data_IF_510515934017
#
_entry.id   IF_510515934017
#
_cell.length_a   1.000
_cell.length_b   1.000
_cell.length_c   1.000
_cell.angle_alpha   90.00
_cell.angle_beta   90.00
_cell.angle_gamma   90.00
#
_symmetry.space_group_name_H-M   'P 1'
#
loop_
_entity.id
_entity.type
_entity.pdbx_description
1 polymer ?
#
# COMPACT_ATOMS: atom_id res chain seq x y z
N UNK A 1 52.65 48.44 -29.61
CA UNK A 1 51.23 48.11 -30.36
C UNK A 1 50.93 46.43 -29.52
N UNK A 2 49.90 46.57 -28.86
CA UNK A 2 49.95 45.04 -28.20
C UNK A 2 48.95 44.37 -28.89
N UNK A 3 49.11 43.36 -29.35
CA UNK A 3 47.74 42.40 -29.72
C UNK A 3 46.97 41.57 -28.79
N UNK A 4 45.79 41.88 -29.07
CA UNK A 4 44.62 41.55 -28.37
C UNK A 4 44.09 39.98 -28.39
N UNK A 5 44.73 39.36 -27.17
CA UNK A 5 44.16 37.96 -27.35
C UNK A 5 43.11 37.51 -26.73
N UNK A 6 41.94 37.26 -28.15
CA UNK A 6 40.90 36.54 -28.09
C UNK A 6 41.15 35.44 -27.59
N UNK A 7 40.50 35.08 -25.72
CA UNK A 7 40.48 34.23 -25.37
C UNK A 7 39.00 33.50 -25.75
N UNK A 8 38.60 32.80 -26.29
CA UNK A 8 37.50 32.31 -26.50
C UNK A 8 36.66 31.06 -24.89
N UNK A 9 36.51 31.99 -23.75
CA UNK A 9 35.83 31.08 -23.19
C UNK A 9 34.59 30.25 -23.19
N UNK A 10 34.42 28.99 -23.93
CA UNK A 10 33.44 27.80 -23.38
C UNK A 10 33.39 28.14 -22.32
N UNK A 11 32.06 28.35 -22.14
CA UNK A 11 31.47 27.81 -20.95
C UNK A 11 30.31 26.56 -20.71
N UNK A 12 31.09 25.73 -20.34
CA UNK A 12 30.72 24.00 -20.61
C UNK A 12 29.13 24.16 -19.71
N UNK A 13 28.05 24.76 -20.00
CA UNK A 13 26.81 24.29 -19.29
C UNK A 13 26.91 22.93 -18.81
N UNK A 14 27.10 22.19 -17.87
CA UNK A 14 26.80 20.25 -16.96
C UNK A 14 25.19 20.70 -17.60
N UNK A 15 24.85 19.77 -18.30
CA UNK A 15 23.44 19.71 -18.93
C UNK A 15 23.06 18.11 -17.09
N UNK A 16 22.61 18.75 -16.53
CA UNK A 16 21.93 18.10 -15.43
C UNK A 16 20.81 17.38 -15.88
N UNK A 17 21.33 15.99 -15.99
CA UNK A 17 20.16 15.04 -16.50
C UNK A 17 19.62 14.90 -14.97
N UNK A 18 18.82 15.80 -14.69
CA UNK A 18 17.60 15.30 -14.26
C UNK A 18 17.03 13.84 -14.51
N UNK A 19 17.11 12.87 -13.87
CA UNK A 19 16.69 11.62 -14.32
C UNK A 19 15.12 11.64 -13.09
N UNK A 20 14.17 11.67 -14.30
CA UNK A 20 12.96 11.86 -13.17
C UNK A 20 12.64 9.92 -12.51
N UNK A 21 13.65 10.10 -10.85
CA UNK A 21 13.35 9.04 -10.52
C UNK A 21 11.68 8.73 -9.80
N UNK A 22 10.98 8.54 -10.37
CA UNK A 22 9.64 8.10 -9.74
C UNK A 22 9.62 8.10 -8.16
N UNK A 23 8.97 9.02 -7.88
CA UNK A 23 9.03 9.10 -6.21
C UNK A 23 8.74 7.60 -5.83
N UNK A 24 9.28 7.03 -4.72
CA UNK A 24 9.18 5.67 -3.83
C UNK A 24 7.87 5.45 -3.13
N UNK A 25 6.70 4.32 -3.72
CA UNK A 25 5.56 3.91 -2.84
C UNK A 25 5.40 4.57 -1.60
N UNK A 26 4.61 5.71 -1.67
CA UNK A 26 3.89 5.75 -0.37
C UNK A 26 2.80 5.43 0.47
N UNK A 27 3.32 4.94 1.45
CA UNK A 27 2.04 4.45 2.50
C UNK A 27 1.15 4.88 3.00
N UNK A 28 1.23 6.22 3.03
CA UNK A 28 -0.16 7.14 3.07
C UNK A 28 -0.61 6.89 2.06
N UNK A 29 -0.54 7.15 0.80
CA UNK A 29 -1.72 7.04 -0.47
C UNK A 29 -2.28 5.70 -0.35
N UNK A 30 -2.23 4.57 0.31
CA UNK A 30 -2.68 3.28 0.56
C UNK A 30 -3.51 3.67 1.89
N UNK A 31 -3.71 4.41 2.73
CA UNK A 31 -4.21 4.19 4.15
C UNK A 31 -5.84 4.38 3.56
N UNK A 32 -6.36 3.29 4.09
CA UNK A 32 -7.69 3.41 4.00
C UNK A 32 -8.86 4.53 4.71
N UNK A 33 -9.74 5.00 4.03
CA UNK A 33 -10.92 6.00 5.14
C UNK A 33 -11.90 4.94 5.85
N UNK A 34 -12.45 5.36 6.85
CA UNK A 34 -13.07 4.92 7.89
C UNK A 34 -14.94 5.67 6.78
N UNK A 35 -15.44 3.92 6.51
CA UNK A 35 -16.77 4.57 6.20
C UNK A 35 -17.53 5.03 7.25
N UNK A 36 -18.09 6.18 6.94
CA UNK A 36 -19.26 7.47 7.46
C UNK A 36 -20.06 6.10 8.40
N UNK A 37 -20.74 6.40 9.59
CA UNK A 37 -21.60 6.13 10.56
C UNK A 37 -21.75 4.50 11.21
N UNK A 38 -20.26 4.05 10.82
CA UNK A 38 -19.97 3.02 11.24
C UNK A 38 -18.88 2.96 12.40
N UNK A 39 -18.43 1.55 13.04
CA UNK A 39 -18.10 1.54 13.90
C UNK A 39 -17.45 0.70 14.24
N UNK A 40 -16.85 -0.06 15.28
CA UNK A 40 -16.16 -1.32 15.72
C UNK A 40 -17.07 -1.56 16.26
N UNK A 41 -17.92 -2.73 16.65
CA UNK A 41 -17.87 -3.50 17.84
C UNK A 41 -17.15 -3.61 19.56
N UNK A 42 -17.47 -3.20 20.54
CA UNK A 42 -16.67 -2.90 21.74
C UNK A 42 -15.49 -3.51 21.90
N UNK A 43 -15.74 -4.51 21.63
CA UNK A 43 -14.55 -5.66 22.19
C UNK A 43 -13.53 -5.45 20.91
N UNK A 44 -13.59 -4.87 20.01
CA UNK A 44 -12.14 -4.90 18.45
C UNK A 44 -11.82 -3.37 18.60
N UNK A 45 -12.27 -2.41 19.80
CA UNK A 45 -12.38 -1.20 19.84
C UNK A 45 -11.05 -0.88 20.09
N UNK A 46 -9.64 -0.47 19.45
CA UNK A 46 -8.17 -0.19 20.24
C UNK A 46 -8.00 -1.63 20.86
N UNK A 47 -8.34 -2.96 19.94
CA UNK A 47 -7.63 -3.89 20.31
C UNK A 47 -7.02 -5.08 19.25
N UNK A 48 -6.77 -4.29 18.58
CA UNK A 48 -6.49 -5.29 17.48
C UNK A 48 -4.43 -4.66 17.03
N UNK A 49 -3.98 -5.68 17.17
CA UNK A 49 -2.27 -5.15 17.19
C UNK A 49 -1.99 -6.15 15.48
N UNK A 50 -1.21 -5.07 14.86
CA UNK A 50 -0.70 -5.80 13.67
C UNK A 50 0.61 -6.62 13.71
N UNK A 51 0.40 -7.61 13.44
CA UNK A 51 1.35 -8.71 13.85
C UNK A 51 2.05 -8.84 12.23
N UNK A 52 2.13 -9.66 11.00
CA UNK A 52 3.19 -9.88 9.91
C UNK A 52 2.21 -9.07 8.61
N UNK A 53 2.67 -8.52 7.96
CA UNK A 53 2.51 -9.13 6.06
C UNK A 53 3.68 -9.04 5.85
N UNK A 54 3.08 -10.30 4.72
CA UNK A 54 4.02 -11.31 4.50
C UNK A 54 4.04 -11.15 2.88
N UNK A 55 5.28 -11.95 2.10
CA UNK A 55 4.53 -12.70 0.88
C UNK A 55 4.20 -13.70 0.99
N UNK A 56 3.18 -13.95 -0.43
CA UNK A 56 2.50 -15.65 0.01
C UNK A 56 2.67 -15.99 -1.32
N UNK A 57 4.03 -16.42 -1.94
CA UNK A 57 5.01 -16.42 -2.82
C UNK A 57 6.12 -16.91 -2.72
N UNK A 58 6.28 -18.55 -2.46
CA UNK A 58 7.36 -19.38 -2.21
C UNK A 58 7.72 -20.12 -3.69
N UNK A 59 7.31 -19.27 -4.44
CA UNK A 59 7.14 -20.42 -6.19
C UNK A 59 8.66 -19.35 -6.85
N UNK A 60 9.41 -18.83 -6.08
CA UNK A 60 11.03 -17.85 -6.67
C UNK A 60 10.31 -17.47 -8.16
N UNK A 61 9.11 -17.04 -8.22
CA UNK A 61 8.71 -15.94 -9.42
C UNK A 61 9.39 -13.95 -8.70
N UNK A 62 10.07 -13.73 -9.03
CA UNK A 62 10.56 -12.51 -8.56
C UNK A 62 8.76 -10.91 -7.92
N UNK A 63 9.21 -10.55 -7.34
CA UNK A 63 7.86 -9.75 -6.50
C UNK A 63 8.47 -8.13 -7.74
N UNK A 64 7.48 -8.18 -8.77
CA UNK A 64 7.87 -6.86 -9.60
C UNK A 64 6.91 -5.98 -8.98
N UNK A 65 6.20 -5.45 -8.24
CA UNK A 65 5.64 -4.27 -7.54
C UNK A 65 6.87 -3.52 -6.70
N UNK A 66 7.05 -2.12 -7.08
CA UNK A 66 7.18 -1.04 -5.91
C UNK A 66 6.98 -1.07 -4.69
N UNK A 67 5.34 -1.53 -4.50
CA UNK A 67 5.31 -1.80 -3.45
C UNK A 67 5.15 -3.01 -2.46
N UNK A 68 5.87 -3.01 -1.49
CA UNK A 68 6.01 -4.53 -1.26
C UNK A 68 5.36 -4.75 0.64
N UNK A 69 5.58 -5.40 1.30
CA UNK A 69 4.96 -5.67 2.57
C UNK A 69 4.98 -5.13 3.81
N UNK A 70 6.34 -4.40 3.64
CA UNK A 70 6.55 -3.16 4.80
C UNK A 70 5.38 -1.85 4.24
N UNK A 71 5.80 -1.51 3.06
CA UNK A 71 4.48 -0.65 3.13
C UNK A 71 3.25 -0.49 3.25
N UNK A 72 2.65 -1.90 2.73
CA UNK A 72 1.27 -2.51 3.36
C UNK A 72 1.26 -2.59 4.33
N UNK A 73 2.22 -2.92 5.34
CA UNK A 73 2.08 -3.07 6.78
C UNK A 73 1.98 -1.51 7.53
N UNK A 74 2.61 -0.43 6.79
CA UNK A 74 2.60 0.71 7.56
C UNK A 74 1.26 1.52 7.56
N UNK A 75 0.94 1.30 6.03
CA UNK A 75 -0.67 1.56 5.53
C UNK A 75 -1.54 0.92 6.73
N UNK A 76 -1.35 -0.68 6.98
CA UNK A 76 -2.66 -1.07 7.79
C UNK A 76 -2.56 -0.31 9.26
N UNK A 77 -0.92 0.02 9.45
CA UNK A 77 -1.00 0.26 11.10
C UNK A 77 -2.05 1.58 10.92
N UNK A 78 -1.78 2.95 9.76
CA UNK A 78 -2.38 3.84 10.16
C UNK A 78 -3.75 3.55 9.44
N UNK A 79 -4.44 2.91 8.83
CA UNK A 79 -5.90 2.42 9.07
C UNK A 79 -6.51 1.99 9.87
N UNK A 80 -5.84 0.70 10.81
CA UNK A 80 -6.49 0.75 11.93
C UNK A 80 -6.70 1.79 12.93
N UNK A 81 -5.61 2.41 12.98
CA UNK A 81 -5.48 3.29 13.94
C UNK A 81 -6.42 4.39 13.59
N UNK A 82 -6.58 4.67 12.17
CA UNK A 82 -7.51 5.68 12.06
C UNK A 82 -9.10 5.28 12.53
N UNK A 83 -9.22 4.14 12.23
CA UNK A 83 -10.46 3.08 12.58
C UNK A 83 -11.30 3.15 13.53
N UNK A 84 -10.16 3.09 14.94
CA UNK A 84 -10.39 2.78 16.38
C UNK A 84 -9.86 1.56 16.46
N UNK A 85 -9.49 0.74 15.44
CA UNK A 85 -9.25 -0.52 15.91
C UNK A 85 -7.95 -1.19 16.43
N UNK A 86 -6.95 0.04 16.10
CA UNK A 86 -5.47 0.05 16.45
C UNK A 86 -4.93 -0.13 17.64
N UNK A 87 -4.58 -0.95 18.08
CA UNK A 87 -3.56 -1.06 19.32
C UNK A 87 -1.87 -1.30 18.86
N UNK A 88 -0.95 -0.08 19.07
CA UNK A 88 0.12 -0.42 19.32
C UNK A 88 1.26 -1.52 19.36
N UNK A 89 0.63 -2.45 20.27
CA UNK A 89 1.13 -3.64 20.99
C UNK A 89 0.22 -4.34 22.22
N UNK A 90 0.56 -5.52 22.18
CA UNK A 90 -0.34 -6.39 23.44
C UNK A 90 -1.91 -6.31 22.74
N UNK A 91 -2.41 -5.89 22.15
CA UNK A 91 -3.47 -5.81 21.50
C UNK A 91 -4.05 -7.40 21.64
N UNK A 92 -5.53 -7.77 21.91
CA UNK A 92 -6.41 -8.58 22.47
C UNK A 92 -6.61 -9.61 20.83
N UNK A 93 -6.56 -8.91 20.01
CA UNK A 93 -6.47 -9.88 18.71
C UNK A 93 -5.02 -8.97 17.76
N UNK A 94 -4.73 -10.37 16.83
CA UNK A 94 -3.52 -10.40 16.44
C UNK A 94 -3.91 -10.28 14.94
N UNK A 95 -3.36 -9.07 14.09
CA UNK A 95 -4.03 -9.39 12.33
C UNK A 95 -2.88 -9.87 11.77
N UNK A 96 -2.71 -11.02 10.88
CA UNK A 96 -1.35 -10.97 10.08
C UNK A 96 -1.91 -10.44 8.40
N UNK A 97 -1.53 -10.72 7.80
CA UNK A 97 -1.64 -10.37 6.22
C UNK A 97 -0.73 -11.38 5.44
N UNK A 98 -1.36 -11.91 3.97
CA UNK A 98 -0.36 -12.11 3.58
C UNK A 98 -0.48 -11.83 1.90
N UNK A 99 0.67 -11.06 1.54
CA UNK A 99 -0.03 -10.57 0.07
C UNK A 99 0.04 -11.55 -1.22
N UNK A 100 -0.71 -11.79 -1.83
CA UNK A 100 -1.34 -13.32 -2.36
C UNK A 100 -0.69 -12.86 -3.88
N UNK A 101 -1.07 -11.88 -4.79
CA UNK A 101 -0.82 -10.69 -5.96
C UNK A 101 -0.96 -9.66 -6.06
N UNK A 102 -0.46 -8.64 -6.95
CA UNK A 102 -0.33 -7.87 -7.39
C UNK A 102 -0.31 -7.96 -8.97
N UNK A 103 -1.74 -8.11 -9.56
CA UNK A 103 -2.31 -8.91 -11.35
C UNK A 103 -1.87 -7.07 -11.93
N UNK A 104 -0.84 -6.98 -12.72
CA UNK A 104 -0.88 -6.06 -13.28
C UNK A 104 -1.03 -5.99 -14.89
N UNK A 105 -1.48 -5.25 -15.50
CA UNK A 105 -1.31 -4.99 -17.16
C UNK A 105 0.21 -4.72 -17.89
N UNK A 106 0.20 -5.38 -18.55
CA UNK A 106 1.61 -5.04 -19.18
C UNK A 106 1.82 -3.93 -20.20
N UNK A 107 0.64 -2.91 -20.12
CA UNK A 107 0.94 -1.89 -20.88
C UNK A 107 -0.88 -1.47 -21.02
N UNK A 108 -1.28 -0.16 -21.70
CA UNK A 108 -2.55 0.54 -21.22
C UNK A 108 -2.32 2.09 -21.15
N UNK A 109 -3.28 2.83 -21.80
CA UNK A 109 -3.68 4.08 -21.18
C UNK A 109 -4.26 4.30 -19.74
N UNK A 110 -5.30 2.84 -19.39
CA UNK A 110 -5.84 2.86 -18.16
C UNK A 110 -4.80 1.75 -17.32
N UNK A 111 -4.32 2.05 -16.37
CA UNK A 111 -3.82 0.58 -15.38
C UNK A 111 -4.85 0.64 -14.58
N UNK A 112 -5.19 -0.90 -14.51
CA UNK A 112 -6.37 -1.46 -13.80
C UNK A 112 -5.06 -2.65 -12.91
N UNK A 113 -5.07 -2.18 -11.50
CA UNK A 113 -4.18 -3.88 -10.60
C UNK A 113 -5.70 -4.31 -9.81
N UNK A 114 -5.22 -5.73 -10.18
CA UNK A 114 -5.97 -5.85 -8.68
C UNK A 114 -5.04 -6.82 -7.32
N UNK A 115 -5.23 -6.24 -6.32
CA UNK A 115 -4.71 -6.50 -5.35
C UNK A 115 -5.21 -7.45 -4.15
N UNK A 116 -5.12 -8.80 -4.36
CA UNK A 116 -5.34 -9.87 -3.39
C UNK A 116 -4.47 -10.34 -2.49
N UNK A 117 -5.12 -9.95 -1.46
CA UNK A 117 -4.83 -10.33 0.26
C UNK A 117 -5.23 -11.08 0.94
N UNK A 118 -4.77 -12.60 1.53
CA UNK A 118 -5.39 -12.78 2.63
C UNK A 118 -5.38 -12.37 4.36
N UNK A 119 -6.45 -12.43 4.58
CA UNK A 119 -6.31 -11.44 6.24
C UNK A 119 -6.62 -12.41 7.18
N UNK A 120 -5.92 -12.74 8.10
CA UNK A 120 -6.14 -13.41 9.62
C UNK A 120 -6.20 -12.73 10.90
N UNK A 121 -7.29 -12.58 11.20
CA UNK A 121 -7.33 -12.38 12.89
C UNK A 121 -7.60 -13.29 13.97
N UNK A 122 -6.39 -13.23 14.69
CA UNK A 122 -6.52 -14.52 16.11
C UNK A 122 -6.77 -13.42 17.19
N UNK A 123 -7.82 -14.12 18.07
CA UNK A 123 -7.66 -13.93 19.47
C UNK A 123 -6.57 -14.21 20.19
N UNK A 124 -5.97 -13.34 20.21
CA UNK A 124 -4.74 -14.25 20.96
C UNK A 124 -4.55 -14.57 22.31
N UNK A 125 -5.61 -14.86 23.31
CA UNK A 125 -6.18 -15.00 24.55
C UNK A 125 -7.18 -16.26 24.36
N UNK A 126 -7.25 -17.07 23.05
CA UNK A 126 -7.94 -18.07 23.43
C UNK A 126 -7.32 -18.81 22.05
N UNK A 127 -6.17 -18.11 21.12
CA UNK A 127 -5.72 -19.24 20.04
C UNK A 127 -6.85 -19.69 19.13
N UNK A 128 -8.08 -18.74 18.91
CA UNK A 128 -9.16 -18.68 18.34
C UNK A 128 -8.45 -17.65 17.11
N UNK A 129 -8.89 -18.59 15.66
CA UNK A 129 -8.97 -17.64 14.54
C UNK A 129 -10.48 -17.11 14.87
N UNK A 130 -10.67 -15.84 14.31
CA UNK A 130 -12.10 -14.80 14.62
C UNK A 130 -12.67 -14.41 13.31
N UNK A 131 -11.08 -14.37 12.05
CA UNK A 131 -11.56 -13.68 11.13
C UNK A 131 -10.48 -14.60 9.92
N UNK A 132 -10.72 -15.13 8.47
CA UNK A 132 -10.02 -15.40 7.98
C UNK A 132 -10.64 -15.19 6.41
N UNK A 133 -10.23 -14.42 5.51
CA UNK A 133 -10.27 -13.72 3.92
C UNK A 133 -9.94 -13.37 3.86
N UNK A 134 -9.79 -13.83 2.05
CA UNK A 134 -9.10 -13.17 1.23
C UNK A 134 -9.96 -11.87 0.00
N UNK A 135 -9.48 -11.48 0.23
CA UNK A 135 -9.84 -9.88 -0.01
C UNK A 135 -9.27 -9.24 -1.20
N UNK A 136 -10.36 -8.73 -2.43
CA UNK A 136 -9.64 -8.11 -3.80
C UNK A 136 -9.88 -6.48 -3.39
N UNK A 137 -8.61 -6.23 -3.66
CA UNK A 137 -9.23 -4.44 -4.00
C UNK A 137 -8.47 -4.25 -5.46
N UNK A 138 -9.49 -2.70 -6.15
CA UNK A 138 -8.97 -2.78 -7.53
C UNK A 138 -8.47 -1.33 -7.41
N UNK A 139 -7.29 -0.76 -8.24
CA UNK A 139 -7.12 0.26 -8.30
C UNK A 139 -6.93 0.68 -9.79
N UNK A 140 -7.12 1.47 -10.64
CA UNK A 140 -7.59 2.20 -11.84
C UNK A 140 -6.20 3.52 -11.98
N UNK A 141 -5.41 3.79 -12.63
CA UNK A 141 -4.87 4.67 -12.48
C UNK A 141 -5.03 5.43 -14.48
N UNK A 142 -4.76 6.33 -14.84
CA UNK A 142 -5.02 7.09 -16.08
C UNK A 142 -4.13 7.74 -16.73
N UNK A 143 -4.02 8.68 -17.70
CA UNK A 143 -2.84 9.59 -17.82
C UNK A 143 -2.84 10.90 -17.34
N UNK A 144 -4.56 11.29 -16.88
CA UNK A 144 -4.62 12.28 -16.36
C UNK A 144 -4.05 12.36 -15.00
N UNK A 145 -3.81 11.27 -14.31
CA UNK A 145 -2.88 10.64 -12.78
C UNK A 145 -1.42 10.87 -13.35
N UNK A 146 -0.98 10.33 -14.19
CA UNK A 146 0.27 10.44 -14.44
C UNK A 146 1.05 9.82 -15.86
N UNK A 147 1.92 10.80 -16.69
CA UNK A 147 2.10 10.35 -18.37
C UNK A 147 2.89 9.68 -18.41
N UNK A 148 3.85 9.33 -17.18
CA UNK A 148 4.46 8.10 -17.48
C UNK A 148 4.06 6.87 -16.56
N UNK A 149 4.25 5.25 -17.08
CA UNK A 149 3.90 4.52 -16.68
C UNK A 149 4.00 3.89 -15.18
N UNK A 150 5.23 4.08 -15.43
CA UNK A 150 5.67 3.02 -13.96
C UNK A 150 4.80 4.18 -12.37
N UNK A 151 4.86 5.36 -13.22
CA UNK A 151 4.08 6.71 -12.43
C UNK A 151 2.23 5.83 -11.69
N UNK A 152 1.68 5.53 -13.31
CA UNK A 152 0.39 5.12 -13.10
C UNK A 152 0.10 3.70 -12.42
N UNK A 153 1.46 2.97 -13.05
CA UNK A 153 1.37 1.36 -12.48
C UNK A 153 1.84 1.30 -10.59
N UNK A 154 2.14 2.35 -10.24
CA UNK A 154 2.70 2.84 -8.71
C UNK A 154 1.35 3.26 -8.28
N UNK A 155 0.83 4.19 -8.70
CA UNK A 155 -0.32 5.00 -8.57
C UNK A 155 -2.11 3.96 -8.49
N UNK A 156 -1.73 2.77 -9.92
CA UNK A 156 -2.41 2.09 -9.36
C UNK A 156 -2.72 0.45 -8.59
N UNK A 157 -1.07 0.38 -8.16
CA UNK A 157 -0.93 -0.31 -7.07
C UNK A 157 -1.12 0.44 -5.92
N UNK A 158 -1.33 1.00 -5.22
CA UNK A 158 -1.59 1.95 -4.21
C UNK A 158 -3.00 1.96 -4.06
N UNK A 159 -3.94 2.29 -5.32
CA UNK A 159 -5.66 2.79 -5.07
C UNK A 159 -5.84 1.10 -4.83
N UNK A 160 -4.92 0.27 -5.48
CA UNK A 160 -5.70 -1.22 -5.50
C UNK A 160 -5.51 -1.94 -3.81
N UNK A 161 -4.27 -1.31 -2.80
CA UNK A 161 -3.98 -2.15 -1.77
C UNK A 161 -4.93 -0.88 -1.06
N UNK A 162 -5.27 0.27 -1.12
CA UNK A 162 -5.97 0.90 -0.26
C UNK A 162 -8.05 0.52 -0.38
N UNK A 163 -8.22 0.09 -1.35
CA UNK A 163 -9.64 -0.42 -1.66
C UNK A 163 -9.39 -2.11 -1.22
N UNK A 164 -8.18 -2.62 -0.77
CA UNK A 164 -8.54 -3.73 -0.28
C UNK A 164 -8.59 -3.78 1.46
N UNK A 165 -7.48 -2.46 2.29
CA UNK A 165 -7.73 -2.41 3.63
C UNK A 165 -8.91 -1.43 3.50
N UNK A 166 -9.87 -0.74 2.49
CA UNK A 166 -11.20 -0.24 2.65
C UNK A 166 -11.80 -1.51 3.35
N UNK A 167 -12.04 -2.54 2.49
CA UNK A 167 -12.87 -3.27 2.88
C UNK A 167 -12.82 -4.45 3.82
N UNK A 168 -11.37 -4.66 4.32
CA UNK A 168 -10.79 -5.06 5.19
C UNK A 168 -11.84 -4.62 6.69
N UNK A 169 -11.59 -2.91 6.87
CA UNK A 169 -12.32 -2.54 8.25
C UNK A 169 -13.48 -2.36 7.78
N UNK A 170 -14.51 -2.83 6.61
CA UNK A 170 -15.90 -2.55 6.81
C UNK A 170 -16.12 -4.33 7.22
N UNK A 171 -15.47 -5.34 6.95
CA UNK A 171 -15.07 -6.40 7.21
C UNK A 171 -15.16 -6.66 8.71
N UNK A 172 -14.11 -6.03 9.53
CA UNK A 172 -14.00 -5.81 10.92
C UNK A 172 -15.03 -5.03 11.60
N UNK A 173 -15.50 -4.24 11.18
CA UNK A 173 -16.59 -3.29 11.92
C UNK A 173 -18.30 -4.28 11.93
N UNK A 174 -18.64 -5.53 10.61
CA UNK A 174 -19.56 -6.01 10.68
C UNK A 174 -19.23 -7.30 11.77
N UNK A 175 -17.66 -7.65 12.30
CA UNK A 175 -17.39 -8.92 12.69
C UNK A 175 -18.84 -8.69 14.36
N UNK A 176 -19.28 -9.88 14.46
CA UNK A 176 -19.99 -10.05 15.82
C UNK A 176 -19.09 -9.73 17.24
N UNK A 177 -19.61 -9.46 18.14
CA UNK A 177 -18.38 -9.56 19.47
C UNK A 177 -19.10 -10.73 19.99
N UNK A 178 -17.56 -10.62 20.33
CA UNK A 178 -16.74 -12.15 20.86
C UNK A 178 -16.43 -12.36 22.03
#
# INVERSE_FOLDING_TARGET
MPLLSRRLLLAALPLACLGACAPPPSYTAMVAGVPPGLGPAPVYRNAITVGSVTLGRDDGTPWTSAVGPDQVQQALVQTLANAGLGQPANGRFRLDGLLLTLGRPYAGFAMTVTAAIAWRLTDTTKGTVVYDRTLQGLGTATLDDAIDNNNRLRIADQRAIGANLQQLVQDLYALPPR
#
